data_IF_610723052621
#
_entry.id   IF_610723052621
#
_cell.length_a   1.000
_cell.length_b   1.000
_cell.length_c   1.000
_cell.angle_alpha   90.00
_cell.angle_beta   90.00
_cell.angle_gamma   90.00
#
_symmetry.space_group_name_H-M   'P 1'
#
loop_
_entity.id
_entity.type
_entity.pdbx_description
1 polymer ?
#
# COMPACT_ATOMS: atom_id res chain seq x y z
N UNK A 1 -28.07 -51.04 22.12
CA UNK A 1 -28.71 -50.69 20.70
C UNK A 1 -28.08 -50.06 19.72
N UNK A 2 -27.41 -49.90 19.15
CA UNK A 2 -27.10 -50.30 17.60
C UNK A 2 -28.35 -49.34 16.78
N UNK A 3 -27.36 -48.29 16.32
CA UNK A 3 -26.53 -48.77 15.43
C UNK A 3 -25.81 -46.76 14.56
N UNK A 4 -24.45 -47.12 14.11
CA UNK A 4 -23.99 -45.99 12.44
C UNK A 4 -24.28 -45.09 11.79
N UNK A 5 -24.07 -44.33 11.48
CA UNK A 5 -23.74 -44.01 9.99
C UNK A 5 -22.63 -42.74 9.95
N UNK A 6 -21.00 -43.05 9.54
CA UNK A 6 -20.32 -42.07 8.49
C UNK A 6 -20.33 -40.74 8.62
N UNK A 7 -19.47 -40.26 9.19
CA UNK A 7 -17.49 -40.41 9.00
C UNK A 7 -17.14 -40.01 7.05
N UNK A 8 -16.71 -38.80 7.09
CA UNK A 8 -15.45 -38.38 6.19
C UNK A 8 -14.82 -37.58 6.67
N UNK A 9 -13.44 -37.46 7.21
CA UNK A 9 -12.08 -37.07 6.94
C UNK A 9 -11.43 -37.11 5.94
N UNK A 10 -11.23 -35.97 5.17
CA UNK A 10 -10.37 -35.92 3.91
C UNK A 10 -9.01 -35.19 4.51
N UNK A 11 -8.28 -36.25 4.83
CA UNK A 11 -6.84 -36.06 5.18
C UNK A 11 -6.03 -35.78 3.38
N UNK A 12 -5.00 -34.61 3.45
CA UNK A 12 -4.38 -35.06 2.30
C UNK A 12 -3.07 -34.11 2.50
N UNK A 13 -2.44 -34.98 2.96
CA UNK A 13 -0.81 -34.55 3.09
C UNK A 13 0.05 -35.50 2.09
N UNK A 14 1.07 -34.98 1.58
CA UNK A 14 2.16 -35.47 1.03
C UNK A 14 2.02 -35.10 -0.41
N UNK A 15 3.27 -34.53 -1.59
CA UNK A 15 4.56 -34.66 -0.95
C UNK A 15 5.56 -33.76 -2.05
N UNK A 16 6.19 -32.59 -1.06
CA UNK A 16 7.49 -32.89 -1.58
C UNK A 16 7.86 -33.70 -2.56
N UNK A 17 8.36 -32.62 -3.80
CA UNK A 17 9.58 -33.35 -4.62
C UNK A 17 8.95 -34.27 -6.06
N UNK A 18 9.24 -32.85 -6.95
CA UNK A 18 8.90 -33.52 -8.33
C UNK A 18 10.17 -32.81 -9.10
N UNK A 19 10.77 -33.98 -9.56
CA UNK A 19 11.79 -33.56 -10.26
C UNK A 19 11.69 -33.91 -11.53
N UNK A 20 12.12 -32.79 -13.00
CA UNK A 20 11.94 -33.13 -14.38
C UNK A 20 11.75 -34.17 -15.12
N UNK A 21 10.89 -34.46 -16.05
CA UNK A 21 11.00 -35.05 -17.27
C UNK A 21 10.13 -34.46 -18.18
N UNK A 22 10.67 -34.08 -19.00
CA UNK A 22 9.67 -33.18 -20.11
C UNK A 22 10.72 -33.13 -21.42
N UNK A 23 10.84 -34.04 -22.38
CA UNK A 23 11.84 -34.01 -23.73
C UNK A 23 11.58 -32.70 -24.32
N UNK A 24 12.41 -31.72 -25.01
CA UNK A 24 12.34 -30.99 -25.84
C UNK A 24 12.07 -32.03 -26.92
N UNK A 25 10.59 -31.18 -27.82
CA UNK A 25 10.37 -30.74 -29.40
C UNK A 25 10.04 -29.72 -29.76
N UNK A 26 10.51 -28.57 -30.04
CA UNK A 26 10.10 -27.81 -31.09
C UNK A 26 9.01 -26.72 -31.16
N UNK A 27 8.98 -25.48 -30.03
CA UNK A 27 8.52 -24.65 -30.53
C UNK A 27 9.33 -23.37 -30.74
N UNK A 28 10.21 -23.14 -31.77
CA UNK A 28 10.69 -22.16 -32.67
C UNK A 28 9.66 -21.19 -32.06
N UNK A 29 10.48 -19.88 -31.25
CA UNK A 29 10.23 -18.68 -31.48
C UNK A 29 9.10 -17.82 -31.01
N UNK A 30 8.67 -18.59 -29.86
CA UNK A 30 7.41 -17.64 -28.79
C UNK A 30 8.46 -17.21 -27.73
N UNK A 31 8.93 -15.95 -27.75
CA UNK A 31 9.30 -15.19 -26.84
C UNK A 31 7.67 -14.87 -26.04
N UNK A 32 7.37 -15.49 -25.15
CA UNK A 32 6.04 -15.05 -24.25
C UNK A 32 6.36 -13.87 -23.32
N UNK A 33 7.02 -12.75 -23.81
CA UNK A 33 7.02 -11.90 -23.16
C UNK A 33 5.96 -11.92 -21.74
N UNK A 34 6.60 -12.40 -20.70
CA UNK A 34 5.57 -12.40 -19.20
C UNK A 34 5.49 -10.64 -18.74
N UNK A 35 4.29 -10.63 -19.55
CA UNK A 35 3.74 -9.42 -18.34
C UNK A 35 3.20 -9.61 -17.24
N UNK A 36 3.91 -9.66 -16.94
CA UNK A 36 3.50 -9.90 -15.23
C UNK A 36 1.81 -9.62 -14.75
N UNK A 37 1.17 -10.96 -15.10
CA UNK A 37 0.00 -10.67 -14.33
C UNK A 37 -0.37 -10.63 -12.89
N UNK A 38 -0.50 -8.72 -12.75
CA UNK A 38 -0.42 -8.99 -11.44
C UNK A 38 -1.45 -9.44 -10.72
N UNK A 39 -0.92 -10.52 -9.61
CA UNK A 39 -1.96 -11.37 -9.07
C UNK A 39 -2.16 -10.25 -7.75
N UNK A 40 -3.65 -10.31 -7.77
CA UNK A 40 -4.23 -9.26 -6.17
C UNK A 40 -3.41 -9.59 -4.93
N UNK A 41 -2.40 -10.57 -5.00
CA UNK A 41 -1.77 -10.10 -4.07
C UNK A 41 -0.41 -9.44 -3.55
N UNK A 42 -0.02 -9.07 -4.52
CA UNK A 42 1.21 -7.82 -5.37
C UNK A 42 0.85 -6.54 -4.78
N UNK A 43 -0.83 -5.97 -5.16
CA UNK A 43 -0.73 -4.49 -4.19
C UNK A 43 -1.13 -4.98 -2.95
N UNK A 44 -1.41 -5.74 -2.73
CA UNK A 44 -1.65 -6.00 -0.41
C UNK A 44 0.13 -5.53 -0.48
N UNK A 45 1.39 -6.57 -1.05
CA UNK A 45 2.35 -6.27 -0.68
C UNK A 45 3.01 -4.64 -1.01
N UNK A 46 2.62 -4.29 -1.99
CA UNK A 46 2.83 -2.92 -2.10
C UNK A 46 2.58 -1.39 -1.27
N UNK A 47 1.05 -1.84 -0.77
CA UNK A 47 0.10 -0.92 0.19
C UNK A 47 1.23 -1.27 1.95
N UNK A 48 1.40 -2.83 2.41
CA UNK A 48 1.94 -3.03 3.30
C UNK A 48 3.13 -2.50 3.66
N UNK A 49 4.38 -2.58 1.60
CA UNK A 49 5.31 -1.53 1.86
C UNK A 49 5.56 -0.12 1.84
N UNK A 50 4.31 0.27 1.57
CA UNK A 50 4.28 1.81 1.64
C UNK A 50 3.88 2.10 2.98
N UNK A 51 3.16 1.56 3.88
CA UNK A 51 3.10 1.64 5.18
C UNK A 51 4.14 1.70 6.04
N UNK A 52 4.92 0.95 5.61
CA UNK A 52 6.16 0.46 6.52
C UNK A 52 7.13 1.82 5.90
N UNK A 53 7.55 1.98 4.81
CA UNK A 53 8.02 3.21 4.59
C UNK A 53 8.05 4.74 4.53
N UNK A 54 6.43 4.84 5.10
CA UNK A 54 5.77 5.71 5.31
C UNK A 54 6.07 6.22 6.81
N UNK A 55 6.16 5.59 8.01
CA UNK A 55 6.90 5.73 8.99
C UNK A 55 7.71 6.58 9.08
N UNK A 56 8.01 7.80 9.75
CA UNK A 56 8.99 8.54 10.28
C UNK A 56 8.54 10.05 10.28
N UNK A 57 9.72 11.18 10.23
CA UNK A 57 9.32 12.50 9.67
C UNK A 57 9.85 13.09 8.52
N UNK A 58 9.22 13.90 7.51
CA UNK A 58 9.15 14.34 6.34
C UNK A 58 9.24 15.81 5.84
N UNK A 59 10.44 16.32 6.06
CA UNK A 59 10.11 17.54 5.53
C UNK A 59 10.05 18.26 4.37
N UNK A 60 9.16 19.26 4.40
CA UNK A 60 8.51 19.66 2.96
C UNK A 60 9.68 20.13 1.72
N UNK A 61 9.87 19.73 0.56
CA UNK A 61 11.37 20.59 -0.69
C UNK A 61 10.34 21.59 -0.57
N UNK A 62 9.23 22.19 -0.69
CA UNK A 62 8.80 23.30 -1.38
C UNK A 62 8.76 24.51 -0.21
N UNK A 63 8.70 24.04 1.02
CA UNK A 63 8.32 24.41 2.00
C UNK A 63 9.50 24.06 3.49
N UNK A 64 10.61 24.29 3.89
CA UNK A 64 11.04 23.21 4.49
C UNK A 64 11.14 23.78 5.91
N UNK A 65 10.14 24.63 6.26
CA UNK A 65 9.40 25.11 7.57
C UNK A 65 8.27 23.91 7.88
N UNK A 66 7.61 23.26 7.59
CA UNK A 66 6.63 21.99 7.37
C UNK A 66 7.53 20.75 7.08
N UNK A 67 7.22 20.12 8.43
CA UNK A 67 7.08 19.01 8.55
C UNK A 67 6.11 18.30 9.37
N UNK A 68 5.91 16.98 8.51
CA UNK A 68 4.77 15.63 8.86
C UNK A 68 5.95 14.43 9.35
N UNK A 69 4.91 14.15 10.70
CA UNK A 69 5.54 12.50 11.15
C UNK A 69 4.25 11.85 11.07
N UNK A 70 5.02 10.59 10.50
CA UNK A 70 3.54 9.40 10.70
C UNK A 70 4.18 8.67 11.08
N UNK A 71 3.61 8.00 12.27
CA UNK A 71 3.75 7.31 13.18
C UNK A 71 3.36 5.58 13.35
N UNK A 72 4.42 5.26 13.81
CA UNK A 72 3.26 3.28 13.78
C UNK A 72 2.22 2.77 14.08
N UNK A 73 1.50 4.47 15.23
CA UNK A 73 -0.03 4.09 15.73
C UNK A 73 -0.52 4.42 14.85
N UNK A 74 -0.82 5.01 13.53
CA UNK A 74 -2.03 5.24 12.63
C UNK A 74 -1.85 6.88 12.81
N UNK A 75 -1.35 7.57 13.94
CA UNK A 75 -1.12 9.38 14.05
C UNK A 75 -0.32 9.80 12.86
N UNK A 76 -0.63 10.96 12.63
CA UNK A 76 0.34 12.14 11.74
C UNK A 76 0.04 13.58 12.63
N UNK A 77 1.29 14.17 12.47
CA UNK A 77 1.16 15.38 13.16
C UNK A 77 1.50 16.06 11.83
N UNK A 78 1.29 17.37 11.60
CA UNK A 78 1.69 18.47 10.74
C UNK A 78 2.51 19.44 11.77
N UNK A 79 3.50 19.22 11.57
CA UNK A 79 3.98 21.00 12.60
C UNK A 79 4.61 22.09 11.25
N UNK A 80 4.75 23.26 11.78
CA UNK A 80 5.14 24.22 11.27
C UNK A 80 5.70 25.21 11.89
N UNK A 81 7.24 25.39 11.61
CA UNK A 81 8.47 26.05 12.87
C UNK A 81 7.25 27.62 12.93
N UNK A 82 7.63 27.51 14.47
CA UNK A 82 6.88 29.10 14.67
C UNK A 82 5.45 29.11 15.00
N UNK A 83 4.33 27.79 14.65
CA UNK A 83 3.31 27.73 14.97
C UNK A 83 2.97 26.96 15.84
N UNK A 84 1.91 27.06 16.44
CA UNK A 84 1.18 26.31 18.18
C UNK A 84 0.25 26.40 18.09
N UNK A 85 -0.75 25.36 18.26
CA UNK A 85 -0.28 24.48 18.62
C UNK A 85 -0.08 23.49 16.88
N UNK A 86 0.50 22.19 16.98
CA UNK A 86 0.93 21.43 15.81
C UNK A 86 -0.96 20.93 15.34
N UNK A 87 -1.10 19.91 13.82
CA UNK A 87 -1.91 19.63 13.64
C UNK A 87 -2.10 18.37 13.83
N UNK A 88 -2.61 17.52 14.67
CA UNK A 88 -3.01 16.30 14.57
C UNK A 88 -3.83 15.23 13.84
N UNK A 89 -3.56 14.35 13.04
CA UNK A 89 -4.91 13.30 12.82
C UNK A 89 -4.68 12.08 12.67
N UNK A 90 -5.28 11.10 11.62
CA UNK A 90 -5.39 10.19 11.67
C UNK A 90 -4.65 9.69 10.30
N UNK A 91 -3.53 8.41 9.78
CA UNK A 91 -3.29 8.27 8.49
C UNK A 91 -3.76 6.29 8.11
N UNK A 92 -4.15 6.22 6.87
CA UNK A 92 -4.52 4.91 6.40
C UNK A 92 -3.75 4.80 4.88
N UNK A 93 -3.17 3.44 4.64
CA UNK A 93 -2.58 3.30 3.18
C UNK A 93 -3.55 2.38 2.38
N UNK A 94 -4.42 2.74 1.62
CA UNK A 94 -5.22 2.10 0.90
C UNK A 94 -5.06 1.67 -0.45
N UNK A 95 -6.00 1.03 -1.24
CA UNK A 95 -6.15 0.72 -2.64
C UNK A 95 -7.05 0.40 -3.13
N UNK A 96 -7.69 0.03 -4.61
CA UNK A 96 -8.62 -0.26 -5.37
C UNK A 96 -9.13 -1.70 -4.44
N UNK A 97 -8.87 -2.49 -3.86
CA UNK A 97 -8.64 -3.59 -3.74
C UNK A 97 -9.23 -3.47 -2.39
N UNK A 98 -8.83 -2.64 -1.09
CA UNK A 98 -9.05 -2.49 -0.02
C UNK A 98 -9.30 -1.45 -0.12
N UNK A 99 -10.35 -0.40 -0.41
CA UNK A 99 -10.48 1.04 -0.15
C UNK A 99 -10.88 1.45 0.86
N UNK A 100 -10.98 2.91 1.02
CA UNK A 100 -11.22 3.51 1.90
C UNK A 100 -12.86 3.60 2.47
N UNK A 101 -13.69 3.07 2.63
CA UNK A 101 -14.84 2.89 2.84
C UNK A 101 -15.90 5.09 2.11
N UNK A 102 -14.87 5.64 3.02
CA UNK A 102 -14.98 7.27 2.90
C UNK A 102 -14.94 7.53 1.51
N UNK A 103 -14.00 7.06 0.61
CA UNK A 103 -13.61 7.81 -1.07
C UNK A 103 -14.68 6.70 -1.97
N UNK A 104 -15.14 8.16 -2.70
CA UNK A 104 -16.46 7.72 -3.72
C UNK A 104 -16.04 7.61 -4.72
N UNK A 105 -14.73 8.25 -5.19
CA UNK A 105 -13.98 8.41 -6.74
C UNK A 105 -13.67 6.97 -7.30
N UNK A 106 -13.26 7.10 -8.33
CA UNK A 106 -12.83 6.13 -9.38
C UNK A 106 -11.08 6.13 -9.03
N UNK A 107 -10.58 4.84 -8.29
CA UNK A 107 -9.39 4.44 -8.16
C UNK A 107 -9.07 3.59 -8.99
N UNK A 108 -7.16 3.99 -9.38
CA UNK A 108 -6.90 3.30 -10.69
C UNK A 108 -6.40 1.58 -9.99
N UNK A 109 -6.66 0.98 -10.93
CA UNK A 109 -5.52 -0.70 -10.24
C UNK A 109 -3.98 -0.44 -10.11
N UNK A 110 -3.85 -0.97 -9.46
CA UNK A 110 -2.23 -0.93 -9.32
C UNK A 110 -1.50 -0.04 -8.35
N UNK A 111 -2.33 1.74 -7.96
CA UNK A 111 -2.14 2.82 -7.36
C UNK A 111 -2.81 2.35 -6.07
N UNK A 112 -1.32 2.75 -4.99
CA UNK A 112 -1.44 3.07 -3.49
C UNK A 112 -1.59 4.17 -3.36
N UNK A 113 -2.72 4.23 -2.17
CA UNK A 113 -3.30 5.95 -1.98
C UNK A 113 -3.12 5.81 -0.15
N UNK A 114 -2.80 7.08 -0.12
CA UNK A 114 -2.87 7.77 1.57
C UNK A 114 -4.01 8.44 2.13
N UNK A 115 -4.76 8.14 3.09
CA UNK A 115 -6.10 9.06 3.54
C UNK A 115 -5.31 9.74 4.63
N UNK A 116 -5.73 10.81 5.03
CA UNK A 116 -5.62 11.70 6.41
C UNK A 116 -6.79 12.13 6.96
N UNK A 117 -7.10 11.74 8.02
CA UNK A 117 -8.45 12.67 8.82
C UNK A 117 -7.45 13.57 9.66
N UNK A 118 -7.40 14.39 9.36
CA UNK A 118 -7.09 15.77 10.07
C UNK A 118 -8.07 16.13 11.49
N UNK A 119 -8.82 16.21 11.01
CA UNK A 119 -10.28 16.31 12.03
C UNK A 119 -11.57 15.37 11.25
N UNK A 120 -12.51 15.63 12.28
CA UNK A 120 -14.00 14.78 11.98
C UNK A 120 -14.07 15.55 10.07
N UNK A 121 -13.91 16.88 9.70
CA UNK A 121 -14.72 17.21 8.53
C UNK A 121 -13.71 17.65 7.42
N UNK A 122 -12.16 17.27 8.03
CA UNK A 122 -11.12 17.24 6.85
C UNK A 122 -10.80 16.04 6.95
N UNK A 123 -10.74 15.85 5.70
CA UNK A 123 -10.06 14.29 5.21
C UNK A 123 -9.23 14.55 3.91
N UNK A 124 -8.01 14.35 4.08
CA UNK A 124 -6.98 14.59 2.49
C UNK A 124 -6.87 13.00 1.79
N UNK A 125 -7.21 13.02 0.43
CA UNK A 125 -6.54 11.98 0.00
C UNK A 125 -5.43 11.93 -1.26
N UNK A 126 -4.73 11.50 -1.16
CA UNK A 126 -3.16 11.82 -1.58
C UNK A 126 -2.97 9.72 -2.59
N UNK A 127 -2.50 10.26 -3.74
CA UNK A 127 -2.25 8.66 -4.65
C UNK A 127 0.03 9.23 -4.19
N UNK A 128 0.32 7.95 -3.60
CA UNK A 128 1.27 8.07 -3.54
C UNK A 128 2.42 7.62 -4.55
N UNK A 129 3.13 8.41 -5.12
CA UNK A 129 3.45 8.08 -6.61
C UNK A 129 5.35 7.95 -6.18
N UNK A 130 5.33 7.98 -5.39
CA UNK A 130 6.59 7.87 -4.58
C UNK A 130 7.24 7.85 -3.56
N UNK A 131 7.70 6.54 -3.06
CA UNK A 131 8.10 6.88 -1.80
C UNK A 131 9.33 5.18 -1.17
N UNK A 132 10.26 5.84 -0.67
CA UNK A 132 11.56 5.05 -0.53
C UNK A 132 12.13 5.64 0.90
N UNK A 133 13.36 5.06 0.75
CA UNK A 133 14.27 5.73 2.51
C UNK A 133 14.54 6.98 2.55
N UNK A 134 14.57 7.63 1.71
CA UNK A 134 14.85 9.14 1.88
C UNK A 134 13.64 10.41 1.17
N UNK A 135 12.98 9.73 0.13
CA UNK A 135 12.07 10.39 -0.49
C UNK A 135 10.57 10.36 -0.73
N UNK A 136 9.33 10.94 -0.30
CA UNK A 136 8.11 10.83 -0.51
C UNK A 136 7.23 11.76 -1.36
N UNK A 137 6.51 11.28 -2.05
CA UNK A 137 5.76 11.94 -3.53
C UNK A 137 4.39 11.90 -2.98
N UNK A 138 3.83 13.00 -3.03
CA UNK A 138 1.94 12.67 -2.92
C UNK A 138 1.55 13.61 -3.64
N UNK A 139 0.35 13.48 -4.73
CA UNK A 139 -0.41 14.04 -5.49
C UNK A 139 -1.92 13.52 -4.91
N UNK A 140 -2.39 14.98 -4.53
CA UNK A 140 -3.69 15.32 -4.01
C UNK A 140 -4.96 14.57 -5.28
N UNK A 141 -5.43 13.85 -4.90
CA UNK A 141 -6.57 12.84 -5.65
C UNK A 141 -7.91 14.25 -6.44
N UNK A 142 -7.76 15.22 -5.06
CA UNK A 142 -8.95 16.30 -6.05
C UNK A 142 -7.71 17.80 -5.90
N UNK A 143 -7.74 18.11 -6.99
CA UNK A 143 -6.98 19.27 -7.64
C UNK A 143 -5.61 19.00 -8.28
N UNK A 144 -4.93 17.40 -7.75
CA UNK A 144 -4.23 17.32 -8.45
C UNK A 144 -2.48 17.89 -8.08
N UNK A 145 -2.88 18.86 -7.13
CA UNK A 145 -0.97 19.22 -6.21
C UNK A 145 -0.64 18.19 -5.99
N UNK A 146 0.79 18.54 -6.09
CA UNK A 146 2.28 17.55 -5.74
C UNK A 146 2.92 18.12 -3.97
N UNK A 147 2.87 17.07 -3.56
CA UNK A 147 3.59 17.38 -2.50
C UNK A 147 4.79 16.50 -2.30
N UNK A 148 6.25 17.43 -2.04
CA UNK A 148 7.40 16.40 -2.56
C UNK A 148 8.05 16.91 -0.61
N UNK A 149 8.50 15.53 -0.71
CA UNK A 149 9.10 15.64 0.87
C UNK A 149 10.67 14.80 0.68
N UNK A 150 11.42 15.11 1.66
CA UNK A 150 12.58 14.55 2.11
C UNK A 150 12.80 14.03 3.82
N UNK A 151 13.48 13.10 3.62
CA UNK A 151 12.83 12.49 5.33
C UNK A 151 14.55 12.83 6.19
N UNK A 152 13.96 13.47 7.30
CA UNK A 152 15.02 14.50 8.03
C UNK A 152 14.89 13.61 9.75
N UNK A 153 15.43 12.24 9.65
CA UNK A 153 15.69 11.51 10.78
C UNK A 153 15.96 9.81 10.11
#
# INVERSE_FOLDING_TARGET
MRTFIVLLIGFLVGALGGYFVGYDHGFEGAVVQLSPTETPGDEAGDAAETMRNLIGVWQGVQDTKFTRTFRNDGSVIDDYEGSSPDSEGLWMVFTKEIPDGSYIDTLQPGAVYLSMAMSESERLYFQVTRIDATTLELVFLKGGGVLSFQRIQ
#
